data_IF_945450232397
#
_entry.id   IF_945450232397
#
_cell.length_a   1.000
_cell.length_b   1.000
_cell.length_c   1.000
_cell.angle_alpha   90.00
_cell.angle_beta   90.00
_cell.angle_gamma   90.00
#
_symmetry.space_group_name_H-M   'P 1'
#
loop_
_entity.id
_entity.type
_entity.pdbx_description
1 polymer ?
#
# COMPACT_ATOMS: atom_id res chain seq x y z
N UNK A 1 20.17 -10.37 8.81
CA UNK A 1 18.62 -10.46 8.72
C UNK A 1 17.92 -10.78 7.76
N UNK A 2 17.55 -12.14 6.68
CA UNK A 2 17.18 -12.48 5.69
C UNK A 2 15.70 -12.74 5.91
N UNK A 3 14.70 -11.79 6.13
CA UNK A 3 13.53 -12.16 6.38
C UNK A 3 12.82 -11.82 5.11
N UNK A 4 12.86 -12.73 3.96
CA UNK A 4 12.49 -12.84 2.56
C UNK A 4 11.71 -14.03 2.78
N UNK A 5 9.92 -13.86 2.77
CA UNK A 5 9.44 -14.92 2.73
C UNK A 5 9.25 -14.08 1.52
N UNK A 6 9.33 -15.11 0.37
CA UNK A 6 8.91 -15.12 -1.03
C UNK A 6 7.61 -16.44 -1.29
N UNK A 7 6.81 -15.59 -0.84
CA UNK A 7 5.13 -16.64 -0.72
C UNK A 7 4.96 -15.92 -2.55
N UNK A 8 4.71 -17.43 -3.14
CA UNK A 8 4.46 -17.64 -4.68
C UNK A 8 2.97 -17.12 -4.29
N UNK A 9 2.89 -16.40 -5.25
CA UNK A 9 0.93 -15.75 -5.13
C UNK A 9 0.25 -16.49 -6.51
N UNK A 10 -0.41 -16.81 -6.25
CA UNK A 10 -0.86 -17.51 -7.58
C UNK A 10 -1.63 -16.28 -8.67
N UNK A 11 -1.32 -17.15 -10.03
CA UNK A 11 -1.44 -16.19 -11.25
C UNK A 11 -3.37 -15.56 -11.01
N UNK A 12 -3.59 -16.85 -10.41
CA UNK A 12 -5.34 -16.14 -10.56
C UNK A 12 -5.65 -15.08 -10.05
N UNK A 13 -4.73 -14.97 -8.63
CA UNK A 13 -5.01 -13.74 -7.39
C UNK A 13 -4.73 -12.53 -7.58
N UNK A 14 -3.24 -12.58 -8.83
CA UNK A 14 -2.42 -11.43 -9.01
C UNK A 14 -3.22 -10.59 -10.51
N UNK A 15 -4.27 -11.66 -11.15
CA UNK A 15 -5.20 -11.40 -12.29
C UNK A 15 -6.45 -10.79 -11.67
N UNK A 16 -6.81 -11.17 -10.45
CA UNK A 16 -7.97 -10.50 -10.36
C UNK A 16 -7.56 -9.10 -9.53
N UNK A 17 -6.52 -9.22 -8.58
CA UNK A 17 -6.13 -7.83 -8.42
C UNK A 17 -5.93 -6.70 -9.30
N UNK A 18 -5.61 -7.08 -10.49
CA UNK A 18 -4.96 -6.23 -11.64
C UNK A 18 -6.69 -5.93 -12.75
N UNK A 19 -7.30 -6.92 -12.46
CA UNK A 19 -8.35 -7.03 -12.96
C UNK A 19 -9.41 -5.43 -12.35
N UNK A 20 -9.68 -6.04 -10.59
CA UNK A 20 -10.14 -4.97 -9.95
C UNK A 20 -9.73 -3.59 -10.24
N UNK A 21 -8.46 -3.24 -10.69
CA UNK A 21 -7.83 -1.96 -10.35
C UNK A 21 -7.90 -1.33 -11.55
N UNK A 22 -7.75 -1.83 -12.94
CA UNK A 22 -8.01 -1.57 -14.22
C UNK A 22 -9.81 -1.14 -14.38
N UNK A 23 -10.70 -1.81 -13.41
CA UNK A 23 -11.63 -1.78 -13.27
C UNK A 23 -12.38 -0.27 -12.40
N UNK A 24 -11.49 -0.34 -11.19
CA UNK A 24 -11.79 0.85 -10.28
C UNK A 24 -11.42 2.35 -11.14
N UNK A 25 -9.84 2.15 -11.63
CA UNK A 25 -8.87 3.06 -12.03
C UNK A 25 -8.37 3.03 -13.83
N UNK A 26 -9.26 2.70 -14.61
CA UNK A 26 -9.25 2.62 -15.92
C UNK A 26 -8.19 3.71 -16.40
N UNK A 27 -7.60 4.75 -16.19
CA UNK A 27 -6.71 5.75 -16.34
C UNK A 27 -5.34 6.02 -15.91
N UNK A 28 -5.79 4.48 -14.88
CA UNK A 28 -4.35 4.62 -14.24
C UNK A 28 -3.17 3.38 -14.77
N UNK A 29 -2.23 3.61 -15.30
CA UNK A 29 -0.81 2.25 -15.52
C UNK A 29 -0.35 2.14 -14.32
N UNK A 30 -0.59 0.52 -14.21
CA UNK A 30 -0.03 -0.35 -12.98
C UNK A 30 0.65 -0.74 -13.17
N UNK A 31 2.07 -0.23 -12.99
CA UNK A 31 3.45 -0.87 -13.71
C UNK A 31 4.09 -1.72 -12.32
N UNK A 32 4.38 -1.40 -11.35
CA UNK A 32 4.64 -1.64 -10.46
C UNK A 32 3.89 -1.50 -8.92
N UNK A 33 2.86 -2.90 -8.84
CA UNK A 33 2.13 -2.31 -7.49
C UNK A 33 2.91 -2.89 -6.02
N UNK A 34 2.70 -1.79 -5.34
CA UNK A 34 2.98 -2.39 -3.44
C UNK A 34 2.14 -2.52 -3.08
N UNK A 35 1.60 -3.36 -2.46
CA UNK A 35 0.39 -3.51 -1.32
C UNK A 35 1.24 -3.46 -0.26
N UNK A 36 0.91 -2.18 0.76
CA UNK A 36 1.53 -1.59 2.25
C UNK A 36 0.41 -1.94 3.16
N UNK A 37 0.14 -2.94 3.91
CA UNK A 37 -0.93 -3.04 4.94
C UNK A 37 0.05 -1.90 6.07
N UNK A 38 -0.68 -1.05 6.76
CA UNK A 38 -0.26 -0.38 7.52
C UNK A 38 0.28 -0.93 8.97
N UNK A 39 -1.43 -1.93 9.18
CA UNK A 39 -2.14 -2.44 10.47
C UNK A 39 -1.94 -1.48 11.61
N UNK A 40 -3.18 -0.16 11.22
CA UNK A 40 -3.15 0.71 11.47
C UNK A 40 -4.34 0.72 12.58
N UNK A 41 -4.80 -0.57 13.16
CA UNK A 41 -5.54 -0.91 14.41
C UNK A 41 -4.92 -1.11 15.33
N UNK A 42 -5.56 -0.72 16.62
CA UNK A 42 -5.05 -0.90 18.12
C UNK A 42 -4.80 -2.25 18.55
N UNK A 43 -5.24 -3.43 17.88
CA UNK A 43 -5.38 -4.90 18.48
C UNK A 43 -4.84 -5.22 19.10
N UNK A 44 -2.83 -5.06 18.27
CA UNK A 44 -1.88 -5.49 19.53
C UNK A 44 -0.60 -4.90 19.26
N UNK A 45 -0.83 -3.57 20.13
CA UNK A 45 0.17 -2.50 20.11
C UNK A 45 1.64 -2.32 19.91
N UNK A 46 1.94 -3.83 20.63
CA UNK A 46 3.57 -4.10 21.02
C UNK A 46 3.57 -4.36 19.89
N UNK A 47 3.26 -4.70 18.02
CA UNK A 47 4.26 -4.87 17.37
C UNK A 47 3.77 -3.54 16.03
N UNK A 48 3.43 -2.70 16.83
CA UNK A 48 3.06 -1.73 15.22
C UNK A 48 4.38 -0.57 14.70
N UNK A 49 4.60 -0.57 13.47
CA UNK A 49 5.46 -0.01 13.44
C UNK A 49 4.87 1.82 13.84
N UNK A 50 5.42 2.93 14.12
CA UNK A 50 4.95 4.18 13.93
C UNK A 50 4.61 4.71 13.08
N UNK A 51 3.47 5.38 12.69
CA UNK A 51 2.25 5.63 11.42
C UNK A 51 3.97 6.77 10.53
N UNK A 52 4.61 7.69 11.27
CA UNK A 52 5.63 8.45 10.60
C UNK A 52 6.33 7.62 9.58
N UNK A 53 7.10 6.53 10.10
CA UNK A 53 7.47 5.29 9.18
C UNK A 53 7.04 4.91 8.27
N UNK A 54 5.69 4.39 8.35
CA UNK A 54 4.45 4.33 6.59
C UNK A 54 4.98 5.58 6.10
N UNK A 55 5.01 6.49 6.44
CA UNK A 55 5.22 7.87 5.63
C UNK A 55 6.25 8.24 4.94
N UNK A 56 7.42 7.82 5.97
CA UNK A 56 9.31 7.55 5.17
C UNK A 56 9.10 6.78 4.22
N UNK A 57 8.58 5.61 4.51
CA UNK A 57 8.62 4.02 3.87
C UNK A 57 7.91 4.61 2.05
N UNK A 58 6.28 4.97 2.14
CA UNK A 58 5.78 5.30 0.99
C UNK A 58 6.12 6.49 0.18
N UNK A 59 7.13 7.88 0.91
CA UNK A 59 7.79 9.08 -0.05
C UNK A 59 8.73 8.19 -0.62
N UNK A 60 9.81 7.20 -0.30
CA UNK A 60 10.81 7.06 -0.89
C UNK A 60 10.50 5.57 -1.51
N UNK A 61 9.71 5.18 -1.61
CA UNK A 61 8.88 4.05 -2.49
C UNK A 61 8.44 4.67 -4.23
N UNK A 62 7.76 5.98 -3.94
CA UNK A 62 6.95 6.99 -4.84
C UNK A 62 8.70 7.84 -5.53
N UNK A 63 9.50 7.93 -5.05
CA UNK A 63 10.63 8.29 -5.79
C UNK A 63 10.91 7.69 -6.88
N UNK A 64 10.49 6.63 -7.35
CA UNK A 64 9.97 5.35 -8.41
C UNK A 64 8.59 5.78 -8.81
N UNK A 65 8.75 6.42 -9.82
CA UNK A 65 7.11 6.93 -10.59
C UNK A 65 6.99 5.22 -11.46
N UNK A 66 7.48 4.43 -11.71
CA UNK A 66 7.13 3.01 -11.78
C UNK A 66 6.24 2.67 -11.09
N UNK A 67 6.02 2.90 -9.33
CA UNK A 67 5.90 2.19 -8.52
C UNK A 67 4.95 2.84 -7.98
N UNK A 68 3.09 2.22 -8.24
CA UNK A 68 2.00 2.54 -7.51
C UNK A 68 2.17 1.94 -5.98
N UNK A 69 1.58 2.76 -5.43
CA UNK A 69 2.07 2.35 -3.54
C UNK A 69 0.24 2.31 -3.90
N UNK A 70 -0.07 1.44 -3.15
CA UNK A 70 -1.88 1.03 -2.07
C UNK A 70 -1.59 0.06 -0.83
N UNK A 71 -2.39 1.23 -0.41
CA UNK A 71 -2.67 1.40 1.05
C UNK A 71 -3.62 0.52 1.31
N UNK A 72 -3.33 -0.92 2.06
CA UNK A 72 -4.59 -1.95 2.55
C UNK A 72 -4.73 -2.20 3.91
N UNK A 73 -6.20 -2.62 4.09
CA UNK A 73 -6.80 -2.40 5.31
C UNK A 73 -8.18 -3.11 5.42
N UNK A 74 -8.45 -3.26 6.58
CA UNK A 74 -10.06 -3.29 7.24
C UNK A 74 -10.91 -2.15 6.64
N UNK A 75 -12.05 -2.33 6.62
CA UNK A 75 -13.20 -1.40 6.76
C UNK A 75 -12.82 -0.14 8.06
N UNK A 76 -12.34 -0.60 9.04
CA UNK A 76 -12.51 0.43 9.89
C UNK A 76 -11.01 1.21 10.35
N UNK A 77 -9.63 0.92 8.96
CA UNK A 77 -8.86 1.22 9.19
C UNK A 77 -8.85 2.38 7.95
N UNK A 78 -9.90 2.39 7.07
CA UNK A 78 -9.92 2.98 6.03
C UNK A 78 -9.68 4.82 5.90
N UNK A 79 -10.30 5.09 6.98
CA UNK A 79 -9.93 6.75 7.35
C UNK A 79 -8.52 7.16 7.72
N UNK A 80 -7.63 6.00 8.38
CA UNK A 80 -6.40 6.02 8.63
C UNK A 80 -5.25 5.48 7.88
N UNK A 81 -6.17 5.00 6.69
CA UNK A 81 -5.24 5.02 5.49
C UNK A 81 -5.28 5.48 4.29
N UNK A 82 -6.50 7.12 4.59
CA UNK A 82 -6.63 8.11 3.34
C UNK A 82 -5.78 9.16 4.35
N UNK A 83 -5.96 9.13 5.19
CA UNK A 83 -4.77 10.64 5.95
C UNK A 83 -3.22 9.47 5.74
N UNK A 84 -3.08 8.90 5.74
CA UNK A 84 -1.61 8.16 5.61
C UNK A 84 -1.36 8.50 4.68
N UNK A 85 -2.47 8.21 3.24
CA UNK A 85 -2.33 8.24 1.77
C UNK A 85 -1.62 10.01 1.87
N UNK A 86 -2.36 10.95 2.52
CA UNK A 86 -2.35 12.44 1.86
C UNK A 86 -1.09 12.70 2.67
N UNK A 87 -0.37 12.14 3.78
CA UNK A 87 0.82 12.42 4.22
C UNK A 87 2.19 11.90 3.35
N UNK A 88 1.47 10.76 3.01
CA UNK A 88 2.65 10.05 2.05
C UNK A 88 2.94 11.16 0.78
N UNK A 89 1.83 11.44 -0.54
CA UNK A 89 1.86 12.03 -1.22
C UNK A 89 0.39 12.97 -1.25
N UNK A 90 0.83 14.40 -0.86
CA UNK A 90 -0.19 15.39 -1.13
C UNK A 90 -0.51 15.69 -1.94
N UNK A 91 -1.81 16.01 -2.04
CA UNK A 91 -2.31 16.57 -3.76
C UNK A 91 -1.38 18.04 -4.38
N UNK A 92 -0.97 18.41 -5.23
CA UNK A 92 -0.58 19.62 -6.07
C UNK A 92 1.19 19.19 -5.72
N UNK A 93 1.91 17.75 -5.88
CA UNK A 93 2.90 17.79 -6.85
C UNK A 93 2.88 17.67 -7.86
#
# INVERSE_FOLDING_TARGET
MRNRLKINIQEDDQNALQNRLKLEFPETAFEKVILLNANASDIVPLRKWPMDRFVELGRKLLENSSITLILTGSPEEKDVCEDLALQINPPGQ
#
